data_IF_836353652000
#
_entry.id   IF_836353652000
#
_cell.length_a   1.000
_cell.length_b   1.000
_cell.length_c   1.000
_cell.angle_alpha   90.00
_cell.angle_beta   90.00
_cell.angle_gamma   90.00
#
_symmetry.space_group_name_H-M   'P 1'
#
loop_
_entity.id
_entity.type
_entity.pdbx_description
1 polymer ?
#
# COMPACT_ATOMS: atom_id res chain seq x y z
N UNK A 1 19.25 15.47 3.84
CA UNK A 1 17.74 15.79 2.97
C UNK A 1 16.89 14.61 4.64
N UNK A 2 15.36 15.93 4.77
CA UNK A 2 14.86 15.01 5.64
C UNK A 2 13.99 14.33 5.24
N UNK A 3 13.64 12.98 5.53
CA UNK A 3 12.15 11.95 4.82
C UNK A 3 10.97 12.95 5.84
N UNK A 4 9.83 13.63 4.57
CA UNK A 4 8.56 14.05 4.61
C UNK A 4 7.40 13.17 4.22
N UNK A 5 7.81 12.20 3.24
CA UNK A 5 6.60 11.57 2.36
C UNK A 5 7.09 10.08 1.65
N UNK A 6 6.48 8.87 2.69
CA UNK A 6 7.06 7.63 2.41
C UNK A 6 5.87 6.96 1.40
N UNK A 7 6.59 6.69 0.34
CA UNK A 7 5.53 5.56 -0.26
C UNK A 7 5.06 4.52 -0.07
N UNK A 8 4.03 4.19 -0.32
CA UNK A 8 3.60 2.58 0.23
C UNK A 8 3.33 1.96 -1.08
N UNK A 9 4.52 0.61 -1.41
CA UNK A 9 4.22 -0.64 -2.82
C UNK A 9 3.68 -1.80 -2.08
N UNK A 10 2.35 -2.07 -2.04
CA UNK A 10 1.79 -3.18 -2.27
C UNK A 10 1.77 -4.28 -3.31
N UNK A 11 1.82 -5.56 -2.91
CA UNK A 11 2.07 -6.75 -3.80
C UNK A 11 0.80 -6.30 -4.99
N UNK A 12 -0.24 -6.07 -4.84
CA UNK A 12 -1.18 -5.82 -5.97
C UNK A 12 -0.80 -4.48 -6.58
N UNK A 13 -0.03 -3.79 -6.05
CA UNK A 13 0.53 -2.66 -7.20
C UNK A 13 1.64 -3.21 -8.04
N UNK A 14 2.51 -4.24 -7.36
CA UNK A 14 3.73 -4.76 -8.27
C UNK A 14 3.36 -5.96 -8.92
N UNK A 15 1.96 -6.15 -9.35
CA UNK A 15 1.80 -7.33 -10.70
C UNK A 15 1.56 -8.21 -9.60
N UNK A 16 1.83 -8.58 -8.58
CA UNK A 16 1.66 -9.84 -8.08
C UNK A 16 0.66 -10.96 -8.18
N UNK A 17 0.35 -11.98 -8.57
CA UNK A 17 -0.73 -12.56 -8.21
C UNK A 17 -1.16 -12.80 -6.67
N UNK A 18 -2.15 -12.08 -6.54
CA UNK A 18 -2.77 -12.48 -4.61
C UNK A 18 -3.18 -13.87 -4.53
N UNK A 19 -2.31 -14.76 -4.78
CA UNK A 19 -2.92 -15.93 -4.46
C UNK A 19 -4.49 -15.97 -3.86
N UNK A 20 -5.69 -17.03 -4.65
CA UNK A 20 -6.85 -17.12 -3.82
C UNK A 20 -7.24 -17.40 -2.56
N UNK A 21 -6.48 -18.07 -2.10
CA UNK A 21 -6.45 -18.30 -0.35
C UNK A 21 -5.56 -17.46 0.10
N UNK A 22 -6.68 -16.42 0.64
CA UNK A 22 -6.57 -16.01 2.31
C UNK A 22 -4.81 -15.01 2.39
N UNK A 23 -4.49 -14.47 1.36
CA UNK A 23 -3.38 -12.97 1.65
C UNK A 23 -4.11 -11.76 1.81
N UNK A 24 -5.13 -11.34 1.28
CA UNK A 24 -5.49 -10.07 1.17
C UNK A 24 -6.32 -9.43 2.19
N UNK A 25 -6.41 -9.98 3.09
CA UNK A 25 -6.34 -9.35 4.42
C UNK A 25 -4.76 -8.95 5.07
N UNK A 26 -4.11 -9.72 5.20
CA UNK A 26 -2.94 -9.40 5.59
C UNK A 26 -2.12 -8.52 5.07
N UNK A 27 -1.97 -8.77 3.95
CA UNK A 27 -1.68 -7.46 2.80
C UNK A 27 -2.50 -6.18 3.69
N UNK A 28 -3.61 -5.82 3.64
CA UNK A 28 -4.38 -4.74 3.59
C UNK A 28 -4.18 -4.15 5.69
N UNK A 29 -3.80 -4.99 6.22
CA UNK A 29 -3.93 -4.97 7.31
C UNK A 29 -2.24 -4.35 7.83
N UNK A 30 -0.90 -4.94 6.95
CA UNK A 30 0.26 -4.48 6.90
C UNK A 30 0.63 -3.25 6.50
N UNK A 31 -0.24 -2.81 5.25
CA UNK A 31 -0.43 -1.60 5.09
C UNK A 31 -1.22 -0.56 5.93
N UNK A 32 -1.87 -0.77 6.81
CA UNK A 32 -2.83 0.31 7.67
C UNK A 32 -1.84 0.49 8.94
N UNK A 33 -0.96 -0.88 9.07
CA UNK A 33 -0.22 -0.73 10.63
C UNK A 33 0.94 0.25 9.96
N UNK A 34 1.76 0.06 8.68
CA UNK A 34 2.95 0.68 8.14
C UNK A 34 2.37 2.82 7.88
N UNK A 35 1.51 2.46 7.13
CA UNK A 35 0.82 4.19 6.99
C UNK A 35 0.77 5.00 9.01
N UNK A 36 -0.09 4.18 9.68
CA UNK A 36 -0.54 4.34 11.17
C UNK A 36 0.76 5.19 11.90
N UNK A 37 1.73 3.71 11.71
CA UNK A 37 2.98 4.22 12.63
C UNK A 37 3.53 5.59 12.05
N UNK A 38 4.33 5.29 10.19
CA UNK A 38 3.91 6.43 9.95
C UNK A 38 3.89 7.75 10.06
N UNK A 39 3.11 7.96 9.67
CA UNK A 39 1.98 9.09 10.10
C UNK A 39 2.07 9.79 12.06
N UNK A 40 2.09 8.47 12.70
CA UNK A 40 2.41 9.17 14.05
C UNK A 40 3.65 9.83 14.17
N UNK A 41 4.35 9.38 13.41
CA UNK A 41 5.62 9.97 13.51
C UNK A 41 5.80 11.05 12.53
N UNK A 42 5.11 11.62 11.96
CA UNK A 42 4.80 12.83 11.30
C UNK A 42 5.11 12.97 9.48
N UNK A 43 5.29 11.47 9.10
CA UNK A 43 5.51 10.91 8.13
C UNK A 43 4.04 11.32 7.13
N UNK A 44 4.50 11.98 6.31
CA UNK A 44 2.73 11.55 5.22
C UNK A 44 2.94 10.11 4.15
N UNK A 45 2.37 9.53 4.42
CA UNK A 45 2.34 8.16 3.79
C UNK A 45 0.93 8.00 2.19
N UNK A 46 1.74 7.75 1.45
CA UNK A 46 0.89 8.07 0.47
C UNK A 46 0.67 6.76 -0.50
N UNK A 47 0.14 6.42 -1.50
CA UNK A 47 0.10 4.56 -2.47
C UNK A 47 -1.04 5.45 -3.40
N UNK A 48 -0.14 4.35 -4.84
CA UNK A 48 -1.27 4.52 -5.96
C UNK A 48 -1.76 3.40 -6.16
N UNK A 49 -3.24 3.70 -5.61
CA UNK A 49 -4.45 2.93 -5.70
C UNK A 49 -5.46 2.83 -6.87
N UNK A 50 -5.09 3.16 -7.90
CA UNK A 50 -5.53 3.35 -9.39
C UNK A 50 -4.63 2.00 -10.09
N UNK A 51 -3.46 1.80 -9.43
CA UNK A 51 -2.51 0.75 -10.14
C UNK A 51 -2.71 -0.69 -9.56
N UNK A 52 -3.64 -0.71 -8.57
CA UNK A 52 -4.51 -2.26 -8.19
C UNK A 52 -4.51 -3.27 -9.00
N UNK A 53 -3.92 -4.09 -9.52
CA UNK A 53 -4.55 -5.23 -10.41
C UNK A 53 -5.85 -5.37 -10.01
N UNK A 54 -6.77 -5.53 -11.33
CA UNK A 54 -8.30 -5.50 -11.33
C UNK A 54 -8.95 -6.89 -10.97
N UNK A 55 -7.88 -7.87 -10.13
CA UNK A 55 -8.42 -9.21 -9.85
C UNK A 55 -9.54 -9.55 -9.24
N UNK A 56 -10.53 -7.73 -8.61
CA UNK A 56 -11.48 -8.04 -8.02
C UNK A 56 -12.12 -6.59 -7.93
N UNK A 57 -13.22 -5.98 -8.71
CA UNK A 57 -13.55 -4.63 -7.98
C UNK A 57 -13.88 -4.24 -6.68
N UNK A 58 -14.79 -5.48 -6.02
CA UNK A 58 -14.56 -5.14 -4.61
C UNK A 58 -13.57 -4.79 -3.88
N UNK A 59 -12.56 -5.52 -4.31
CA UNK A 59 -11.06 -5.29 -3.70
C UNK A 59 -10.49 -3.99 -3.81
N UNK A 60 -10.75 -3.40 -4.56
CA UNK A 60 -10.16 -1.90 -4.90
C UNK A 60 -10.92 -0.73 -3.87
N UNK A 61 -12.04 -1.11 -3.74
CA UNK A 61 -13.45 -0.20 -2.86
C UNK A 61 -12.76 -0.52 -1.44
N UNK A 62 -12.82 -2.17 -1.04
CA UNK A 62 -12.18 -2.34 0.29
C UNK A 62 -10.59 -1.79 0.64
N UNK A 63 -9.29 -1.53 -0.39
CA UNK A 63 -8.55 -1.22 -0.44
C UNK A 63 -8.34 0.51 -0.20
N UNK A 64 -9.08 1.56 -0.78
CA UNK A 64 -9.27 2.78 -0.33
C UNK A 64 -10.35 3.10 0.99
N UNK A 65 -11.09 1.81 1.19
CA UNK A 65 -11.57 2.28 2.87
C UNK A 65 -10.52 1.93 3.56
N UNK A 66 -9.38 1.12 3.83
CA UNK A 66 -8.20 0.94 4.46
C UNK A 66 -7.06 1.38 4.73
N UNK A 67 -7.20 2.41 3.60
CA UNK A 67 -6.41 3.26 2.97
C UNK A 67 -6.36 4.45 3.79
N UNK A 68 -7.95 5.03 3.60
CA UNK A 68 -8.58 6.09 4.35
C UNK A 68 -8.25 6.20 5.81
N UNK A 69 -8.92 4.74 6.29
CA UNK A 69 -8.85 5.11 7.71
C UNK A 69 -7.24 4.73 8.28
N UNK A 70 -6.37 4.88 7.55
CA UNK A 70 -4.55 4.59 7.88
C UNK A 70 -4.53 6.52 7.67
N UNK A 71 -5.45 7.16 7.26
CA UNK A 71 -4.73 8.33 6.84
C UNK A 71 -3.78 8.40 5.44
N UNK A 72 -3.96 7.58 4.39
CA UNK A 72 -3.09 7.01 3.55
C UNK A 72 -3.89 7.93 2.55
N UNK A 73 -2.57 8.96 1.69
CA UNK A 73 -3.48 9.39 0.24
C UNK A 73 -3.04 9.02 -1.13
N UNK A 74 -4.21 9.26 -1.03
CA UNK A 74 -4.22 8.09 -3.13
C UNK A 74 -3.68 9.61 -4.18
N UNK A 75 -2.49 8.72 -4.12
CA UNK A 75 -1.98 9.53 -5.67
C UNK A 75 -2.12 9.13 -6.83
N UNK A 76 -3.28 8.02 -7.05
CA UNK A 76 -3.51 7.34 -8.36
C UNK A 76 -2.75 6.21 -8.77
N UNK A 77 -1.65 6.94 -9.34
CA UNK A 77 -0.59 6.25 -10.25
C UNK A 77 0.91 5.75 -9.66
N UNK A 78 1.56 4.62 -10.07
CA UNK A 78 3.09 4.36 -9.68
C UNK A 78 3.95 5.36 -10.05
N UNK A 79 3.82 5.62 -10.82
CA UNK A 79 4.53 7.12 -11.49
C UNK A 79 4.12 7.90 -10.44
N UNK A 80 3.01 8.37 -9.85
CA UNK A 80 3.02 9.93 -9.21
C UNK A 80 3.35 9.38 -7.87
N UNK A 81 3.67 8.08 -7.51
CA UNK A 81 4.06 7.78 -5.96
C UNK A 81 5.37 8.07 -6.21
N UNK A 82 6.52 7.03 -6.88
CA UNK A 82 7.84 7.93 -7.03
C UNK A 82 7.83 9.44 -7.16
N UNK A 83 7.34 10.32 -7.71
CA UNK A 83 7.56 11.23 -8.18
C UNK A 83 7.28 12.26 -6.69
N UNK A 84 6.08 11.79 -5.79
CA UNK A 84 5.91 12.37 -4.80
C UNK A 84 6.35 11.89 -3.15
N UNK A 85 6.77 10.66 -3.71
CA UNK A 85 7.96 9.66 -2.43
C UNK A 85 9.22 10.49 -2.09
N UNK A 86 9.65 10.38 -0.90
CA UNK A 86 11.48 10.96 -0.86
C UNK A 86 11.65 9.58 -0.59
N UNK A 87 11.02 8.29 0.22
CA UNK A 87 11.37 6.87 0.13
C UNK A 87 9.90 6.27 -0.16
N UNK A 88 10.61 5.01 -1.06
CA UNK A 88 8.95 3.87 -1.09
C UNK A 88 9.59 2.78 -0.53
N UNK A 89 8.14 2.38 0.55
CA UNK A 89 8.32 1.32 1.12
C UNK A 89 7.99 0.27 0.06
N UNK A 90 8.33 -0.60 -0.36
CA UNK A 90 7.71 -2.01 -0.88
C UNK A 90 8.20 -3.28 0.21
N UNK A 91 7.02 -4.01 -0.02
CA UNK A 91 6.65 -4.99 1.15
C UNK A 91 6.17 -6.24 0.03
N UNK A 92 6.08 -7.67 0.75
CA UNK A 92 6.18 -9.03 -0.07
C UNK A 92 5.78 -9.65 0.65
N UNK A 93 5.07 -10.38 0.40
CA UNK A 93 4.48 -11.61 1.23
C UNK A 93 5.40 -13.13 0.66
N UNK A 94 6.24 -13.34 1.90
CA UNK A 94 6.92 -14.98 0.96
C UNK A 94 5.98 -15.52 2.06
N UNK A 95 5.74 -16.85 1.57
CA UNK A 95 5.33 -18.39 2.77
C UNK A 95 6.67 -18.80 3.27
N UNK A 96 6.22 -18.17 4.86
CA UNK A 96 7.69 -19.09 5.33
C UNK A 96 7.08 -20.23 5.56
N UNK A 97 7.44 -21.09 4.54
CA UNK A 97 7.59 -22.68 4.90
C UNK A 97 8.26 -23.10 6.31
N UNK A 98 7.61 -23.34 7.32
CA UNK A 98 8.04 -23.97 8.44
C UNK A 98 8.00 -25.71 8.11
#
# INVERSE_FOLDING_TARGET
>A
MQIQTVGILSPGNMGQAMSDDKPLLYERLRQRVYASVLNQHGLKTIAALNDISDVYDGLRLRTRQFAAAANVVDVGSLKQLVIESDVVLSYQFSKIRL
#
